data_IF_360723538787
#
_entry.id   IF_360723538787
#
_cell.length_a   1.000
_cell.length_b   1.000
_cell.length_c   1.000
_cell.angle_alpha   90.00
_cell.angle_beta   90.00
_cell.angle_gamma   90.00
#
_symmetry.space_group_name_H-M   'P 1'
#
loop_
_entity.id
_entity.type
_entity.pdbx_description
1 polymer ?
#
# COMPACT_ATOMS: atom_id res chain seq x y z
N UNK A 1 -9.74 -14.25 2.97
CA UNK A 1 -8.94 -14.08 3.56
C UNK A 1 -8.93 -13.80 5.25
N UNK A 2 -9.64 -13.07 5.45
CA UNK A 2 -9.61 -12.10 6.96
C UNK A 2 -10.17 -13.27 8.26
N UNK A 3 -11.10 -14.04 7.27
CA UNK A 3 -11.50 -15.77 8.10
C UNK A 3 -10.33 -16.05 9.20
N UNK A 4 -9.30 -16.77 7.88
CA UNK A 4 -8.21 -17.12 8.58
C UNK A 4 -7.34 -16.05 10.32
N UNK A 5 -7.10 -14.76 9.88
CA UNK A 5 -7.06 -14.12 11.33
C UNK A 5 -8.14 -14.23 12.09
N UNK A 6 -9.67 -13.92 12.07
CA UNK A 6 -10.71 -13.89 13.18
C UNK A 6 -10.24 -15.43 13.51
N UNK A 7 -9.78 -16.56 13.27
CA UNK A 7 -9.84 -18.06 13.76
C UNK A 7 -8.44 -18.21 14.55
N UNK A 8 -7.82 -17.38 13.88
CA UNK A 8 -6.54 -16.55 14.77
C UNK A 8 -6.64 -16.63 15.99
N UNK A 9 -7.06 -15.10 15.71
CA UNK A 9 -7.36 -14.80 17.12
C UNK A 9 -8.35 -15.32 18.26
N UNK A 10 -9.33 -15.82 17.63
CA UNK A 10 -10.24 -16.96 18.66
C UNK A 10 -9.79 -17.86 19.14
N UNK A 11 -8.38 -18.63 18.61
CA UNK A 11 -7.41 -19.85 19.05
C UNK A 11 -6.85 -18.79 20.23
N UNK A 12 -6.17 -17.87 19.81
CA UNK A 12 -5.41 -17.09 21.03
C UNK A 12 -5.94 -16.65 22.27
N UNK A 13 -7.62 -16.62 22.35
CA UNK A 13 -8.23 -16.96 23.37
C UNK A 13 -8.99 -14.83 23.03
N UNK A 14 -8.65 -14.43 22.46
CA UNK A 14 -9.40 -12.77 22.07
C UNK A 14 -10.83 -13.10 21.48
N UNK A 15 -11.73 -11.87 22.40
CA UNK A 15 -12.86 -11.79 21.79
C UNK A 15 -13.05 -10.80 20.20
N UNK A 16 -13.46 -11.16 19.27
CA UNK A 16 -13.09 -10.94 18.07
C UNK A 16 -14.52 -10.42 17.84
N UNK A 17 -14.44 -8.71 17.22
CA UNK A 17 -15.71 -7.81 16.89
C UNK A 17 -14.71 -7.90 15.05
N UNK A 18 -15.89 -8.50 14.05
CA UNK A 18 -15.72 -7.99 12.85
C UNK A 18 -17.10 -6.78 12.47
N UNK A 19 -16.21 -6.10 11.34
CA UNK A 19 -16.95 -5.16 10.99
C UNK A 19 -17.06 -4.84 9.78
N UNK A 20 -17.77 -5.21 8.41
CA UNK A 20 -17.46 -5.06 7.49
C UNK A 20 -19.17 -4.17 6.60
N UNK A 21 -18.88 -3.60 5.47
CA UNK A 21 -20.06 -3.07 5.03
C UNK A 21 -21.21 -3.74 4.20
N UNK A 22 -20.61 -5.45 3.87
CA UNK A 22 -21.64 -5.95 3.62
C UNK A 22 -22.18 -7.02 4.87
N UNK A 23 -23.50 -6.78 4.91
CA UNK A 23 -24.20 -7.56 5.94
C UNK A 23 -24.07 -9.65 5.95
N UNK A 24 -23.69 -9.40 4.99
CA UNK A 24 -23.70 -11.09 4.40
C UNK A 24 -21.86 -11.88 4.47
N UNK A 25 -21.09 -10.57 4.97
CA UNK A 25 -19.80 -10.92 4.83
C UNK A 25 -19.31 -12.52 5.87
N UNK A 26 -18.99 -12.84 5.26
CA UNK A 26 -18.33 -14.55 5.36
C UNK A 26 -17.41 -14.61 6.41
N UNK A 27 -16.55 -13.68 7.44
CA UNK A 27 -16.10 -13.23 8.50
C UNK A 27 -17.39 -13.70 9.21
N UNK A 28 -18.05 -12.77 9.40
CA UNK A 28 -19.22 -12.77 10.59
C UNK A 28 -19.66 -13.78 11.46
N UNK A 29 -19.66 -15.24 10.40
CA UNK A 29 -19.87 -16.13 10.70
C UNK A 29 -18.40 -16.96 11.94
N UNK A 30 -17.82 -16.36 11.73
CA UNK A 30 -16.58 -16.89 12.97
C UNK A 30 -15.74 -16.03 14.20
N UNK A 31 -16.98 -14.67 13.94
CA UNK A 31 -16.12 -13.29 15.00
C UNK A 31 -17.44 -13.97 16.41
N UNK A 32 -17.12 -13.27 17.24
CA UNK A 32 -17.64 -13.38 18.45
C UNK A 32 -19.02 -11.99 18.29
N UNK A 33 -18.89 -11.43 17.87
CA UNK A 33 -19.07 -10.11 17.24
C UNK A 33 -19.16 -9.22 16.12
N UNK A 34 -20.37 -9.53 15.51
CA UNK A 34 -20.64 -8.95 14.03
C UNK A 34 -21.22 -7.50 14.00
N UNK A 35 -20.91 -6.68 13.28
CA UNK A 35 -21.17 -4.74 13.22
C UNK A 35 -21.28 -5.03 11.30
N UNK A 36 -22.76 -4.12 10.96
CA UNK A 36 -22.44 -4.08 9.42
C UNK A 36 -22.76 -2.60 9.44
N UNK A 37 -21.16 -1.84 8.67
CA UNK A 37 -20.79 -0.35 9.01
C UNK A 37 -19.77 -0.18 7.76
N UNK A 38 -19.87 0.61 7.34
CA UNK A 38 -18.70 1.00 6.56
C UNK A 38 -17.30 1.43 6.86
N UNK A 39 -16.57 0.14 6.85
CA UNK A 39 -14.68 0.43 7.67
C UNK A 39 -14.36 1.96 6.67
N UNK A 40 -14.90 2.46 6.22
CA UNK A 40 -13.83 3.73 5.51
C UNK A 40 -14.07 5.26 6.26
N UNK A 41 -15.73 4.68 6.82
CA UNK A 41 -16.12 5.79 7.54
C UNK A 41 -15.33 5.80 9.30
N UNK A 42 -14.89 7.13 9.44
CA UNK A 42 -13.96 7.36 10.41
C UNK A 42 -15.05 7.90 12.32
N UNK A 43 -15.36 8.36 11.86
CA UNK A 43 -16.28 8.17 12.76
C UNK A 43 -17.05 7.54 13.61
N UNK A 44 -18.39 6.93 12.81
CA UNK A 44 -18.31 5.30 12.62
C UNK A 44 -18.20 4.46 13.00
N UNK A 45 -16.61 4.35 12.69
CA UNK A 45 -15.37 2.97 13.44
C UNK A 45 -14.94 3.44 14.27
N UNK A 46 -15.34 4.78 14.74
CA UNK A 46 -14.19 5.11 16.41
C UNK A 46 -15.45 4.97 17.25
N UNK A 47 -16.74 5.62 17.02
CA UNK A 47 -17.59 5.15 17.84
C UNK A 47 -17.73 3.84 18.39
N UNK A 48 -17.89 2.95 17.39
CA UNK A 48 -17.80 1.53 17.50
C UNK A 48 -16.77 0.94 18.24
N UNK A 49 -15.59 1.34 18.09
CA UNK A 49 -14.28 1.61 18.74
C UNK A 49 -13.96 1.71 20.31
N UNK A 50 -14.92 2.46 20.61
CA UNK A 50 -15.34 3.22 21.67
C UNK A 50 -16.13 2.44 22.71
N UNK A 51 -17.45 2.14 22.24
CA UNK A 51 -18.72 1.72 22.67
C UNK A 51 -18.10 0.03 22.88
N UNK A 52 -17.30 -0.60 22.01
CA UNK A 52 -16.78 -2.01 21.96
C UNK A 52 -15.68 -2.03 23.56
N UNK A 53 -15.00 -1.16 23.69
CA UNK A 53 -13.92 -0.98 24.40
C UNK A 53 -12.66 -1.94 23.37
N UNK A 54 -12.26 -1.79 22.76
CA UNK A 54 -11.80 -2.70 21.62
C UNK A 54 -9.67 -2.29 22.52
N UNK A 55 -9.35 -3.38 22.48
CA UNK A 55 -7.98 -3.25 23.58
C UNK A 55 -6.84 -3.63 22.13
N UNK A 56 -7.33 -3.57 20.31
CA UNK A 56 -6.66 -3.76 19.68
C UNK A 56 -7.17 -3.74 18.33
N UNK A 57 -6.85 -2.78 16.80
CA UNK A 57 -7.43 -2.98 15.46
C UNK A 57 -6.36 -3.89 15.08
N UNK A 58 -7.30 -4.38 13.36
CA UNK A 58 -6.05 -5.30 12.60
C UNK A 58 -6.86 -4.96 11.46
N UNK A 59 -6.53 -4.70 10.38
CA UNK A 59 -7.21 -4.88 9.49
C UNK A 59 -5.88 -5.12 7.88
N UNK A 60 -6.32 -6.67 7.73
CA UNK A 60 -5.49 -7.52 7.09
C UNK A 60 -6.27 -7.67 5.25
N UNK A 61 -5.13 -7.85 4.79
CA UNK A 61 -5.27 -7.86 3.15
C UNK A 61 -6.21 -7.27 2.85
N UNK A 62 -6.07 -5.50 2.61
CA UNK A 62 -6.67 -4.66 2.29
C UNK A 62 -5.57 -2.63 3.02
N UNK A 63 -5.85 -2.05 2.07
CA UNK A 63 -5.45 -0.61 2.23
C UNK A 63 -6.71 0.35 3.08
N UNK A 64 -7.63 -0.19 2.21
CA UNK A 64 -8.95 1.25 2.28
C UNK A 64 -9.14 1.42 3.67
N UNK A 65 -9.13 1.24 5.06
CA UNK A 65 -9.34 1.48 6.21
C UNK A 65 -8.33 1.40 6.59
N UNK A 66 -6.81 1.83 6.10
CA UNK A 66 -5.40 2.11 7.59
C UNK A 66 -5.80 3.39 7.73
N UNK A 67 -6.18 4.04 7.42
CA UNK A 67 -6.72 5.77 8.20
C UNK A 67 -7.63 5.65 9.25
N UNK A 68 -8.59 5.06 8.85
CA UNK A 68 -9.57 4.30 9.99
C UNK A 68 -9.05 4.13 11.32
N UNK A 69 -8.17 2.85 10.79
CA UNK A 69 -7.03 2.22 12.10
C UNK A 69 -6.15 2.79 12.83
N UNK A 70 -5.40 3.80 11.96
CA UNK A 70 -4.29 4.74 12.58
C UNK A 70 -5.29 5.65 13.28
N UNK A 71 -6.31 6.18 13.02
CA UNK A 71 -7.53 7.55 14.03
C UNK A 71 -7.59 6.64 15.01
N UNK A 72 -8.48 5.47 14.97
CA UNK A 72 -8.57 4.56 16.16
C UNK A 72 -7.46 4.15 17.62
N UNK A 73 -6.61 3.81 16.38
CA UNK A 73 -5.02 3.96 17.20
C UNK A 73 -4.75 5.11 18.20
N UNK A 74 -4.52 6.09 17.56
CA UNK A 74 -4.39 7.09 18.09
C UNK A 74 -5.15 8.02 19.45
N UNK A 75 -6.56 7.87 19.24
CA UNK A 75 -7.65 8.33 19.80
C UNK A 75 -8.07 7.68 20.99
N UNK A 76 -7.27 5.71 21.10
CA UNK A 76 -7.88 5.01 22.16
C UNK A 76 -6.60 5.12 23.02
N UNK A 77 -5.12 5.53 22.89
CA UNK A 77 -3.69 5.06 22.48
C UNK A 77 -3.56 3.82 22.72
N UNK A 78 -3.74 2.95 21.24
CA UNK A 78 -3.46 1.24 21.36
C UNK A 78 -2.11 1.35 20.43
N UNK A 79 -2.07 0.03 20.74
CA UNK A 79 -0.35 -0.29 20.05
C UNK A 79 -1.22 -0.05 18.63
N UNK A 80 -0.55 0.63 17.84
CA UNK A 80 -0.22 0.20 16.39
C UNK A 80 0.08 1.60 15.52
N UNK A 81 -0.24 1.39 14.15
CA UNK A 81 -0.08 2.48 13.30
C UNK A 81 -0.78 3.46 13.66
N UNK A 82 -0.36 5.00 13.48
CA UNK A 82 -0.77 6.57 13.20
C UNK A 82 -1.86 6.75 12.07
N UNK A 83 -2.59 7.36 12.46
CA UNK A 83 -3.35 8.38 11.42
C UNK A 83 -2.10 8.49 9.84
N UNK A 84 -1.25 9.58 10.51
CA UNK A 84 -0.43 9.96 9.69
C UNK A 84 0.84 9.06 9.36
N UNK A 85 1.16 7.99 9.62
CA UNK A 85 1.82 6.37 9.26
C UNK A 85 1.03 5.87 7.81
N UNK A 86 -0.33 5.69 8.47
CA UNK A 86 -1.09 5.10 7.35
C UNK A 86 -1.17 6.12 6.10
N UNK A 87 -1.62 7.48 6.60
CA UNK A 87 -1.23 8.36 4.96
C UNK A 87 -0.54 8.00 4.19
N UNK A 88 1.10 8.36 5.15
CA UNK A 88 1.83 8.01 4.39
C UNK A 88 2.35 6.92 3.93
N UNK A 89 1.97 5.86 4.08
CA UNK A 89 2.09 4.35 3.79
C UNK A 89 1.20 4.08 2.95
N UNK A 90 0.16 4.93 2.45
CA UNK A 90 -1.01 4.52 1.43
C UNK A 90 -0.92 5.75 0.24
N UNK A 91 -0.22 6.76 0.38
CA UNK A 91 -0.48 7.86 -0.44
C UNK A 91 0.67 8.04 -1.53
N UNK A 92 1.24 7.33 -2.64
CA UNK A 92 2.47 6.55 -3.41
C UNK A 92 3.44 8.25 -3.19
N UNK A 93 3.00 9.51 -3.39
CA UNK A 93 3.49 11.26 -3.38
C UNK A 93 4.25 11.30 -1.90
N UNK A 94 3.35 10.94 -1.24
CA UNK A 94 3.80 11.02 0.23
C UNK A 94 4.79 10.06 0.70
N UNK A 95 4.72 8.58 0.05
CA UNK A 95 5.99 7.74 0.46
C UNK A 95 7.15 8.26 -0.37
N UNK A 96 6.67 8.53 -1.67
CA UNK A 96 8.34 9.23 -2.35
C UNK A 96 8.81 9.93 -1.62
N UNK A 97 8.09 11.23 -1.09
CA UNK A 97 8.57 12.52 -0.20
C UNK A 97 9.22 11.76 0.87
N UNK A 98 8.89 10.79 2.02
CA UNK A 98 9.45 10.03 2.97
C UNK A 98 10.49 9.47 2.48
N UNK A 99 10.89 8.42 1.56
CA UNK A 99 11.83 7.89 1.22
C UNK A 99 12.57 8.36 0.37
N UNK A 100 12.72 9.79 -0.30
CA UNK A 100 13.89 10.81 -0.46
C UNK A 100 14.42 11.45 0.98
N UNK A 101 13.41 12.01 1.90
CA UNK A 101 14.02 12.82 3.56
C UNK A 101 14.80 11.40 4.02
N UNK A 102 14.41 10.11 3.73
CA UNK A 102 15.11 9.01 4.76
C UNK A 102 16.20 8.63 3.84
N UNK A 103 16.51 8.60 2.89
CA UNK A 103 17.64 8.42 1.98
C UNK A 103 17.61 6.67 1.85
N UNK A 104 16.19 6.20 1.56
CA UNK A 104 15.38 4.96 1.44
C UNK A 104 15.66 4.73 -0.45
N UNK A 105 16.45 3.95 -0.83
CA UNK A 105 15.89 3.97 -2.06
C UNK A 105 14.80 4.08 -2.91
N UNK A 106 14.63 4.62 -4.41
CA UNK A 106 13.51 5.32 -4.59
C UNK A 106 13.83 5.32 -5.90
N UNK A 107 13.04 5.21 -6.79
CA UNK A 107 13.11 5.76 -8.52
C UNK A 107 12.49 7.54 -8.41
N UNK A 108 13.26 8.16 -8.45
CA UNK A 108 12.42 9.60 -9.62
C UNK A 108 11.02 9.86 -9.60
N UNK A 109 10.30 10.30 -8.19
CA UNK A 109 9.02 10.62 -8.96
C UNK A 109 9.21 11.94 -8.74
N UNK A 110 7.68 12.58 -9.61
CA UNK A 110 6.99 13.55 -9.46
C UNK A 110 5.54 13.77 -9.64
N UNK A 111 5.03 14.34 -8.67
CA UNK A 111 3.38 14.61 -8.59
C UNK A 111 3.42 15.47 -9.60
N UNK A 112 2.04 15.50 -10.36
CA UNK A 112 1.51 15.90 -11.59
C UNK A 112 0.09 16.38 -11.79
N UNK A 113 -0.03 17.76 -11.99
CA UNK A 113 -0.93 18.57 -12.04
C UNK A 113 -1.85 18.53 -13.09
N UNK A 114 -1.89 17.61 -14.33
CA UNK A 114 -2.30 17.49 -15.66
C UNK A 114 -1.25 16.48 -16.65
N UNK A 115 -2.39 15.96 -18.02
CA UNK A 115 -1.75 15.10 -18.45
C UNK A 115 -0.50 15.89 -19.38
N UNK A 116 -0.48 17.42 -19.62
CA UNK A 116 0.69 18.35 -20.31
C UNK A 116 2.04 18.58 -19.77
N UNK A 117 1.46 18.25 -18.15
CA UNK A 117 2.38 18.44 -16.82
C UNK A 117 2.96 16.71 -17.12
N UNK A 118 2.52 16.40 -17.05
CA UNK A 118 3.33 14.67 -16.66
C UNK A 118 4.42 14.17 -17.89
N UNK A 119 3.51 14.65 -19.43
CA UNK A 119 4.37 14.75 -20.69
C UNK A 119 5.54 15.55 -20.64
N UNK A 120 4.95 16.35 -20.16
CA UNK A 120 6.72 17.51 -19.95
C UNK A 120 7.90 17.13 -18.76
N UNK A 121 7.70 16.29 -17.82
CA UNK A 121 7.80 15.77 -17.44
C UNK A 121 8.75 14.31 -17.82
N UNK A 122 8.24 13.64 -19.00
CA UNK A 122 9.04 12.67 -19.11
C UNK A 122 9.76 12.75 -20.49
N UNK A 123 9.17 14.88 -20.79
CA UNK A 123 10.23 14.40 -22.05
C UNK A 123 11.73 15.32 -21.45
N UNK A 124 11.71 16.03 -20.12
CA UNK A 124 12.84 16.93 -20.36
C UNK A 124 13.15 16.46 -18.86
N UNK A 125 12.78 15.71 -17.74
CA UNK A 125 13.37 15.21 -16.19
C UNK A 125 13.59 13.53 -16.41
N UNK A 126 13.40 12.69 -17.50
CA UNK A 126 13.78 11.44 -17.34
C UNK A 126 14.84 11.36 -18.33
N UNK A 127 15.55 10.36 -18.40
CA UNK A 127 16.45 9.91 -19.19
C UNK A 127 15.72 8.28 -19.73
N UNK A 128 15.02 7.67 -19.03
CA UNK A 128 14.69 6.11 -19.75
C UNK A 128 12.98 6.82 -19.55
N UNK A 129 12.28 5.44 -19.91
CA UNK A 129 10.71 5.36 -19.79
C UNK A 129 10.36 5.94 -18.61
N UNK A 130 9.47 6.61 -18.64
CA UNK A 130 7.91 6.17 -17.15
C UNK A 130 7.17 5.63 -16.92
N UNK A 131 6.76 5.45 -15.82
CA UNK A 131 5.62 4.75 -15.55
C UNK A 131 4.50 5.87 -14.20
N UNK A 132 3.22 6.19 -15.48
CA UNK A 132 2.03 6.89 -14.56
C UNK A 132 1.18 5.54 -13.44
N UNK A 133 1.24 6.53 -12.24
CA UNK A 133 0.33 5.44 -11.28
C UNK A 133 -0.44 6.55 -10.67
N UNK A 134 -1.89 6.46 -10.33
CA UNK A 134 -3.00 6.48 -9.56
C UNK A 134 -1.85 6.70 -8.56
N UNK A 135 -2.26 8.08 -7.39
CA UNK A 135 -1.51 8.63 -5.94
C UNK A 135 -1.58 7.91 -4.90
N UNK A 136 -3.56 7.59 -4.94
CA UNK A 136 -3.87 6.57 -3.89
C UNK A 136 -4.88 5.18 -5.11
N UNK A 137 -4.43 4.50 -5.10
CA UNK A 137 -4.98 3.01 -5.69
C UNK A 137 -4.22 1.56 -5.04
N UNK A 138 -4.61 0.76 -5.37
CA UNK A 138 -4.09 -0.85 -4.95
C UNK A 138 -4.10 -1.94 -6.46
N UNK A 139 -4.03 -2.63 -6.59
CA UNK A 139 -3.79 -3.94 -7.51
C UNK A 139 -3.76 -3.12 -8.77
N UNK A 140 -2.37 -2.96 -9.26
CA UNK A 140 -1.80 -2.26 -10.37
C UNK A 140 -2.88 -1.94 -11.49
N UNK A 141 -4.29 -1.11 -11.06
CA UNK A 141 -5.33 -0.47 -11.23
C UNK A 141 -4.93 0.92 -12.20
N UNK A 142 -4.84 1.28 -13.07
CA UNK A 142 -4.70 2.80 -13.95
C UNK A 142 -3.00 2.98 -14.02
N UNK A 143 -2.02 1.98 -13.40
CA UNK A 143 -1.09 1.46 -14.26
C UNK A 143 -0.35 1.47 -15.57
N UNK A 144 0.25 2.71 -16.19
CA UNK A 144 0.73 2.74 -17.80
C UNK A 144 2.22 2.61 -17.63
N UNK A 145 2.85 1.91 -18.19
CA UNK A 145 4.59 2.32 -18.86
C UNK A 145 4.51 3.47 -19.83
N UNK A 146 4.91 4.33 -20.01
CA UNK A 146 4.75 5.35 -21.05
C UNK A 146 6.45 5.72 -21.45
N UNK A 147 6.38 5.85 -22.60
CA UNK A 147 8.23 6.09 -23.43
C UNK A 147 7.90 7.52 -23.95
N UNK A 148 9.14 7.87 -23.88
CA UNK A 148 8.89 9.19 -24.80
C UNK A 148 8.78 9.46 -26.13
N UNK A 149 8.77 8.35 -26.95
CA UNK A 149 8.39 8.37 -28.33
C UNK A 149 6.81 7.93 -28.57
N UNK A 150 5.91 7.50 -27.47
CA UNK A 150 4.62 7.35 -27.74
C UNK A 150 3.78 8.57 -28.21
N UNK A 151 3.00 8.08 -29.16
CA UNK A 151 2.15 8.97 -28.99
C UNK A 151 1.97 10.08 -28.43
N UNK A 152 1.43 11.53 -28.19
CA UNK A 152 1.44 12.41 -27.14
C UNK A 152 -0.34 11.90 -26.85
N UNK A 153 -1.10 11.77 -28.15
CA UNK A 153 -2.44 11.26 -27.79
C UNK A 153 -2.77 10.06 -26.83
N UNK A 154 -2.01 8.78 -27.26
CA UNK A 154 -1.59 7.90 -26.21
C UNK A 154 -1.67 8.01 -24.45
N UNK A 155 -0.26 8.60 -24.45
CA UNK A 155 0.18 9.27 -23.37
C UNK A 155 -1.29 9.71 -22.38
N UNK A 156 -1.96 11.13 -23.02
CA UNK A 156 -2.84 11.41 -22.14
C UNK A 156 -4.14 10.73 -22.29
N UNK A 157 -4.38 9.68 -22.94
CA UNK A 157 -5.82 8.54 -22.81
C UNK A 157 -5.09 7.84 -21.39
N UNK A 158 -3.48 7.44 -21.18
CA UNK A 158 -3.15 6.44 -20.23
C UNK A 158 -3.57 7.54 -18.86
N UNK A 159 -3.04 8.72 -19.14
CA UNK A 159 -2.78 9.55 -18.08
C UNK A 159 -4.26 9.68 -17.31
N UNK A 160 -5.13 9.88 -18.05
CA UNK A 160 -6.76 10.02 -18.02
C UNK A 160 -7.37 8.85 -17.13
N UNK A 161 -6.89 7.44 -17.68
CA UNK A 161 -7.22 6.39 -16.87
C UNK A 161 -6.58 6.47 -15.48
N UNK A 162 -5.17 6.60 -15.67
CA UNK A 162 -4.74 6.70 -13.98
C UNK A 162 -5.45 7.52 -13.31
N UNK A 163 -5.70 8.84 -13.57
CA UNK A 163 -6.54 9.88 -12.67
C UNK A 163 -7.99 9.28 -12.36
N UNK A 164 -8.66 8.51 -13.30
CA UNK A 164 -10.21 8.07 -13.04
C UNK A 164 -9.70 7.30 -11.81
N UNK A 165 -8.78 6.49 -12.09
CA UNK A 165 -8.47 4.96 -10.72
C UNK A 165 -7.88 5.42 -9.41
N UNK A 166 -7.43 7.04 -9.52
CA UNK A 166 -7.39 7.64 -8.58
C UNK A 166 -8.20 7.94 -7.95
N UNK A 167 -8.11 7.56 -5.85
CA UNK A 167 -9.10 7.75 -5.07
C UNK A 167 -8.95 9.25 -4.77
N UNK A 168 -7.68 10.19 -4.90
CA UNK A 168 -7.66 11.24 -4.59
C UNK A 168 -7.75 12.18 -5.91
N UNK A 169 -7.53 11.65 -7.15
CA UNK A 169 -8.04 12.60 -8.20
C UNK A 169 -6.06 12.88 -8.14
N UNK A 170 -5.04 12.23 -8.19
CA UNK A 170 -4.04 12.53 -8.57
C UNK A 170 -2.99 11.88 -9.26
N UNK A 171 -2.21 11.89 -9.58
CA UNK A 171 -1.42 10.82 -10.88
C UNK A 171 0.13 11.69 -10.31
N UNK A 172 0.99 10.60 -10.68
CA UNK A 172 2.33 10.78 -10.27
C UNK A 172 2.89 10.04 -11.88
N UNK A 173 3.94 10.24 -12.45
CA UNK A 173 4.82 10.00 -13.25
C UNK A 173 6.50 9.33 -12.58
N UNK A 174 7.10 8.33 -12.47
CA UNK A 174 8.12 8.15 -11.76
C UNK A 174 8.86 7.05 -12.88
N UNK A 175 10.02 7.13 -12.88
CA UNK A 175 10.98 6.62 -13.66
C UNK A 175 10.90 5.09 -14.14
N UNK A 176 10.40 4.80 -14.61
CA UNK A 176 10.61 3.05 -14.91
C UNK A 176 11.61 2.63 -14.55
N UNK A 177 11.60 1.53 -13.86
CA UNK A 177 12.75 0.70 -13.57
C UNK A 177 12.43 -0.94 -13.86
N UNK A 178 13.58 -1.25 -14.88
CA UNK A 178 13.27 -2.43 -15.58
C UNK A 178 14.16 -3.20 -14.46
N UNK A 179 13.32 -4.84 -14.12
CA UNK A 179 14.32 -5.56 -12.84
C UNK A 179 12.86 -6.41 -12.71
N UNK A 180 13.48 -7.88 -11.89
CA UNK A 180 12.52 -8.50 -11.53
C UNK A 180 11.81 -8.25 -9.84
N UNK A 181 10.78 -8.31 -9.57
CA UNK A 181 9.78 -7.76 -8.77
C UNK A 181 9.56 -8.66 -8.09
N UNK A 182 9.73 -8.05 -6.46
CA UNK A 182 9.79 -8.81 -4.99
C UNK A 182 8.74 -7.89 -4.10
N UNK A 183 7.97 -8.81 -3.59
CA UNK A 183 7.21 -8.53 -1.85
C UNK A 183 8.64 -9.02 -1.44
N UNK A 184 8.43 -7.94 0.28
CA UNK A 184 9.07 -8.40 1.35
C UNK A 184 8.47 -7.99 2.42
N UNK A 185 7.99 -8.87 3.14
CA UNK A 185 7.13 -8.98 4.19
C UNK A 185 7.70 -8.47 4.99
N UNK A 186 7.45 -7.63 6.01
CA UNK A 186 8.05 -7.00 7.22
C UNK A 186 6.84 -6.61 8.20
N UNK A 187 6.93 -7.27 9.55
CA UNK A 187 6.60 -6.82 11.06
C UNK A 187 7.07 -5.35 11.58
N UNK A 188 6.98 -4.83 12.26
CA UNK A 188 7.30 -3.90 12.71
C UNK A 188 6.87 -3.62 14.15
N UNK A 189 7.48 -3.98 15.14
CA UNK A 189 6.51 -4.28 16.97
C UNK A 189 7.83 -2.85 17.63
N UNK A 190 7.56 -2.33 18.33
CA UNK A 190 8.17 -1.36 19.28
C UNK A 190 9.59 -0.97 18.47
N UNK A 191 9.21 -0.19 17.14
CA UNK A 191 10.38 0.35 16.61
C UNK A 191 11.35 -0.93 15.58
N UNK A 192 11.20 -2.19 16.04
CA UNK A 192 11.93 -3.02 15.61
C UNK A 192 11.60 -3.37 14.35
N UNK A 193 12.13 -3.56 13.32
CA UNK A 193 12.01 -3.98 11.56
C UNK A 193 12.20 -5.42 12.07
N UNK A 194 11.75 -6.09 10.91
CA UNK A 194 11.27 -7.71 11.31
C UNK A 194 11.19 -8.23 10.08
N UNK A 195 12.02 -8.36 8.78
CA UNK A 195 12.05 -9.22 7.68
C UNK A 195 11.30 -10.03 8.15
N UNK A 196 10.53 -10.83 7.65
CA UNK A 196 9.79 -12.36 7.74
C UNK A 196 10.27 -13.24 6.35
N UNK A 197 9.93 -12.52 5.30
CA UNK A 197 10.00 -12.84 3.86
C UNK A 197 10.86 -11.96 2.56
N UNK A 198 11.39 -12.79 1.79
CA UNK A 198 11.49 -12.61 0.16
C UNK A 198 10.93 -12.79 -0.10
N UNK A 199 10.01 -12.73 -1.22
CA UNK A 199 8.75 -12.96 -2.11
C UNK A 199 9.22 -12.74 -3.38
N UNK A 200 9.30 -13.53 -4.97
CA UNK A 200 9.76 -13.18 -6.04
C UNK A 200 8.50 -12.93 -6.60
N UNK A 201 8.02 -12.31 -7.61
CA UNK A 201 6.94 -11.80 -7.84
C UNK A 201 7.01 -11.94 -9.40
N UNK A 202 5.73 -13.09 -9.79
CA UNK A 202 5.88 -13.27 -11.34
C UNK A 202 4.65 -12.25 -11.75
N UNK A 203 5.18 -11.47 -13.06
CA UNK A 203 3.56 -10.65 -13.18
C UNK A 203 4.18 -10.37 -14.50
N UNK A 204 2.89 -10.14 -15.25
CA UNK A 204 2.53 -10.19 -16.62
C UNK A 204 3.70 -8.81 -17.00
N UNK A 205 4.27 -8.95 -18.15
CA UNK A 205 4.90 -7.50 -18.87
C UNK A 205 3.96 -6.42 -19.04
N UNK A 206 4.11 -5.39 -19.61
CA UNK A 206 3.73 -4.30 -20.18
C UNK A 206 2.50 -4.59 -20.99
N UNK A 207 1.24 -3.63 -20.75
CA UNK A 207 0.38 -2.46 -20.81
C UNK A 207 0.12 -2.88 -18.53
N UNK A 208 -0.26 -4.26 -18.36
CA UNK A 208 -0.92 -4.56 -17.25
C UNK A 208 -0.32 -4.79 -15.70
N UNK A 209 0.82 -5.15 -16.44
CA UNK A 209 1.43 -6.03 -15.00
C UNK A 209 0.96 -6.85 -13.83
N UNK A 210 -0.02 -7.19 -14.08
CA UNK A 210 -0.70 -8.40 -13.42
C UNK A 210 -0.09 -9.47 -12.33
N UNK A 211 -0.30 -9.64 -11.42
CA UNK A 211 0.20 -10.63 -11.08
C UNK A 211 -0.06 -12.13 -11.36
N UNK A 212 0.92 -12.87 -11.42
CA UNK A 212 0.65 -14.35 -11.77
C UNK A 212 0.98 -15.23 -10.91
N UNK A 213 1.93 -14.75 -9.79
CA UNK A 213 2.06 -15.90 -8.94
C UNK A 213 3.83 -15.42 -8.18
N UNK A 214 4.02 -16.45 -7.26
CA UNK A 214 4.97 -16.11 -6.66
C UNK A 214 5.69 -17.17 -5.92
N UNK A 215 7.07 -16.86 -5.74
CA UNK A 215 8.10 -18.36 -5.49
C UNK A 215 8.49 -17.37 -3.67
N UNK A 216 8.43 -17.93 -2.58
CA UNK A 216 8.68 -18.29 -1.47
C UNK A 216 9.68 -19.17 -0.72
N UNK A 217 10.65 -19.51 -0.17
CA UNK A 217 11.60 -18.03 -0.34
C UNK A 217 12.23 -17.75 -1.86
N UNK A 218 12.82 -16.65 -1.74
CA UNK A 218 12.99 -16.26 -3.13
C UNK A 218 14.26 -17.28 -3.88
N UNK A 219 14.30 -17.13 -4.99
CA UNK A 219 15.55 -17.68 -5.38
C UNK A 219 16.87 -17.20 -5.93
N UNK A 220 17.03 -16.07 -5.79
CA UNK A 220 18.23 -14.86 -5.82
C UNK A 220 18.97 -15.45 -5.18
N UNK A 221 20.62 -15.34 -4.89
CA UNK A 221 21.25 -15.52 -4.23
C UNK A 221 21.46 -14.66 -2.50
N UNK A 222 22.31 -14.84 -1.75
CA UNK A 222 21.87 -14.62 -0.02
C UNK A 222 22.08 -12.76 -0.07
N UNK A 223 23.52 -12.24 -1.41
CA UNK A 223 24.11 -11.34 -1.34
C UNK A 223 22.60 -10.01 -1.46
N UNK A 224 21.79 -10.54 -2.84
CA UNK A 224 20.72 -9.86 -3.21
C UNK A 224 19.45 -9.78 -2.59
N UNK A 225 19.44 -10.78 -1.96
CA UNK A 225 18.37 -10.83 -1.10
C UNK A 225 18.54 -9.86 0.20
N UNK A 226 19.86 -9.67 0.96
CA UNK A 226 20.37 -9.09 2.32
C UNK A 226 20.27 -7.48 1.61
N UNK A 227 20.91 -7.07 0.37
CA UNK A 227 20.24 -6.08 -0.11
C UNK A 227 19.01 -5.58 -0.40
N UNK A 228 17.81 -6.51 -0.92
CA UNK A 228 16.60 -5.94 -1.13
C UNK A 228 16.14 -6.28 0.17
N UNK A 229 16.49 -6.64 1.42
CA UNK A 229 16.19 -6.68 3.00
C UNK A 229 16.59 -5.22 3.35
N UNK A 230 17.45 -4.68 3.27
CA UNK A 230 17.74 -3.41 3.53
C UNK A 230 17.71 -2.28 2.69
N UNK A 231 17.32 -2.47 1.57
CA UNK A 231 16.42 -1.65 1.00
C UNK A 231 15.18 -1.12 1.38
N UNK A 232 14.37 -2.70 2.08
CA UNK A 232 12.93 -2.67 2.10
C UNK A 232 12.77 -1.79 3.45
N UNK A 233 13.83 -2.16 4.89
CA UNK A 233 13.95 -1.58 6.25
C UNK A 233 14.43 -0.54 5.99
N UNK A 234 15.45 0.25 4.93
CA UNK A 234 15.48 1.64 4.87
C UNK A 234 13.93 2.49 4.60
N UNK A 235 13.36 1.86 3.47
CA UNK A 235 11.63 2.54 3.12
C UNK A 235 11.04 2.24 4.32
N UNK A 236 10.89 1.30 5.16
CA UNK A 236 10.27 1.70 6.15
C UNK A 236 10.64 2.75 7.78
N UNK A 237 11.69 2.80 7.70
CA UNK A 237 11.94 3.53 8.56
C UNK A 237 11.71 5.05 8.04
N UNK A 238 12.15 5.38 6.67
CA UNK A 238 11.71 6.56 6.06
C UNK A 238 9.92 6.93 6.71
N UNK A 239 9.53 5.98 6.26
CA UNK A 239 7.85 6.26 6.77
C UNK A 239 7.44 6.41 8.28
N UNK A 240 8.39 5.70 9.12
CA UNK A 240 8.15 6.43 10.01
C UNK A 240 7.33 5.25 11.15
N UNK A 241 7.09 3.91 10.49
CA UNK A 241 6.48 2.82 10.97
C UNK A 241 7.12 2.63 12.35
N UNK A 242 6.44 2.51 13.34
CA UNK A 242 6.86 1.68 14.67
C UNK A 242 6.04 1.11 15.05
N UNK A 243 5.11 1.16 14.81
CA UNK A 243 4.02 -0.54 15.05
C UNK A 243 3.10 -1.13 14.33
#
# INVERSE_FOLDING_TARGET
LQITVIKKAKVMGYYVIAVDGDPNARGFNYADKAICADITDEEVMLEIAREEHVDGVIHPCSEVSMNVMGRINEELGLAGITKEQAIRATNKHLMREAFEKGNAPSPKSIPTTSAEDAWNHLQNDFAVDGILKPSRNSGSRGIAKVTCDMPKEDFVKAYDIALEESRDKSVLIEQFIEGPEFSIEIIVWNGKVNVLAVTDKKTTEAPHFVELGHNQPSCFSSDEVETLKAAAVAGVKALGVNN
#
